data_IF_080037386905
#
_entry.id   IF_080037386905
#
_cell.length_a   1.000
_cell.length_b   1.000
_cell.length_c   1.000
_cell.angle_alpha   90.00
_cell.angle_beta   90.00
_cell.angle_gamma   90.00
#
_symmetry.space_group_name_H-M   'P 1'
#
loop_
_entity.id
_entity.type
_entity.pdbx_description
1 polymer ?
#
# COMPACT_ATOMS: atom_id res chain seq x y z
N UNK A 1 -3.25 -3.37 29.50
CA UNK A 1 -3.12 -4.17 28.45
C UNK A 1 -2.36 -4.16 27.35
N UNK A 2 -1.35 -5.27 27.03
CA UNK A 2 -0.69 -5.36 25.86
C UNK A 2 -0.45 -4.57 24.28
N UNK A 3 -0.19 -3.18 24.34
CA UNK A 3 -0.25 -2.63 22.95
C UNK A 3 1.10 -3.37 22.02
N UNK A 4 1.69 -3.95 22.34
CA UNK A 4 3.22 -4.28 21.53
C UNK A 4 3.70 -5.71 21.18
N UNK A 5 2.27 -6.34 21.31
CA UNK A 5 3.19 -7.66 20.17
C UNK A 5 1.84 -7.73 19.66
N UNK A 6 1.78 -7.32 18.18
CA UNK A 6 1.43 -8.34 17.35
C UNK A 6 2.69 -8.30 16.40
N UNK A 7 2.49 -9.61 15.95
CA UNK A 7 3.83 -10.39 14.96
C UNK A 7 4.08 -9.69 13.97
N UNK A 8 5.03 -9.67 13.06
CA UNK A 8 4.66 -9.05 11.43
C UNK A 8 3.85 -9.80 10.68
N UNK A 9 3.36 -10.86 10.73
CA UNK A 9 2.10 -11.01 10.24
C UNK A 9 0.81 -10.79 10.37
N UNK A 10 0.44 -10.66 12.05
CA UNK A 10 -0.53 -9.86 12.16
C UNK A 10 -1.06 -8.58 11.98
N UNK A 11 1.03 -7.84 12.00
CA UNK A 11 0.13 -6.56 11.28
C UNK A 11 0.02 -6.11 10.04
N UNK A 12 0.82 -7.15 8.64
CA UNK A 12 0.35 -7.38 7.55
C UNK A 12 -1.16 -7.65 7.51
N UNK A 13 -1.92 -8.30 8.36
CA UNK A 13 -3.06 -9.35 7.77
C UNK A 13 -4.01 -7.36 8.88
N UNK A 14 -4.01 -7.07 9.42
CA UNK A 14 -4.46 -5.59 9.98
C UNK A 14 -4.19 -4.65 8.80
N UNK A 15 -3.15 -4.38 8.15
CA UNK A 15 -2.83 -3.12 7.05
C UNK A 15 -3.63 -3.59 6.12
N UNK A 16 -3.11 -4.99 5.14
CA UNK A 16 -4.37 -5.30 4.07
C UNK A 16 -5.54 -5.14 3.95
N UNK A 17 -6.11 -5.56 4.91
CA UNK A 17 -7.80 -5.79 5.08
C UNK A 17 -7.99 -4.51 4.88
N UNK A 18 -7.47 -3.50 5.54
CA UNK A 18 -8.11 -1.88 5.76
C UNK A 18 -7.37 -1.06 3.91
N UNK A 19 -6.38 -1.37 4.06
CA UNK A 19 -6.07 -1.49 2.32
C UNK A 19 -7.02 -1.91 1.53
N UNK A 20 -7.16 -3.28 1.09
CA UNK A 20 -8.18 -3.53 0.37
C UNK A 20 -9.34 -3.62 0.54
N UNK A 21 -10.15 -3.16 1.74
CA UNK A 21 -11.36 -2.46 1.84
C UNK A 21 -11.93 -0.77 1.32
N UNK A 22 -10.23 -0.04 0.82
CA UNK A 22 -10.90 1.22 1.02
C UNK A 22 -10.57 0.94 -1.08
N UNK A 23 -12.32 2.02 -1.25
CA UNK A 23 -12.64 2.32 -2.45
C UNK A 23 -12.21 3.67 -3.34
N UNK A 24 -11.61 4.15 -1.86
CA UNK A 24 -10.91 5.25 -2.47
C UNK A 24 -9.79 5.29 -2.71
N UNK A 25 -9.13 5.96 -4.25
CA UNK A 25 -7.87 4.99 -4.25
C UNK A 25 -6.99 6.12 -3.67
N UNK A 26 -6.70 7.34 -3.67
CA UNK A 26 -6.31 8.27 -2.98
C UNK A 26 -5.90 8.06 -1.97
N UNK A 27 -7.10 7.43 -1.00
CA UNK A 27 -6.88 7.16 0.58
C UNK A 27 -6.28 5.79 0.61
N UNK A 28 -6.39 5.03 -0.28
CA UNK A 28 -5.88 3.05 -0.18
C UNK A 28 -4.22 3.67 -0.48
N UNK A 29 -4.14 4.33 -1.40
CA UNK A 29 -2.24 4.78 -1.38
C UNK A 29 -1.74 5.40 -0.29
N UNK A 30 -2.80 6.27 0.52
CA UNK A 30 -2.50 6.97 1.50
C UNK A 30 -1.73 5.64 2.86
N UNK A 31 -3.20 4.96 3.20
CA UNK A 31 -3.15 3.66 3.93
C UNK A 31 -1.80 2.58 4.00
N UNK A 32 -1.29 2.55 2.27
CA UNK A 32 -0.48 1.70 1.81
C UNK A 32 1.09 2.59 2.61
N UNK A 33 0.84 3.82 2.31
CA UNK A 33 2.31 4.31 2.48
C UNK A 33 2.64 4.70 4.61
N UNK A 34 1.27 4.74 5.10
CA UNK A 34 1.46 4.62 6.75
C UNK A 34 2.00 3.25 7.16
N UNK A 35 1.71 2.20 6.29
CA UNK A 35 1.89 1.20 6.86
C UNK A 35 3.32 0.47 6.74
N UNK A 36 3.69 1.15 5.29
CA UNK A 36 5.20 0.63 4.94
C UNK A 36 6.16 1.69 5.86
N UNK A 37 5.68 3.03 6.12
CA UNK A 37 6.09 3.71 6.91
C UNK A 37 5.99 2.76 8.54
N UNK A 38 5.44 2.60 9.34
CA UNK A 38 5.13 1.95 10.06
C UNK A 38 6.12 0.60 10.28
N UNK A 39 6.10 -0.10 9.22
CA UNK A 39 7.41 -1.49 9.22
C UNK A 39 8.69 -1.30 9.45
N UNK A 40 8.81 -0.16 8.57
CA UNK A 40 10.12 0.48 7.99
C UNK A 40 10.49 1.24 9.75
N UNK A 41 9.77 1.64 10.42
CA UNK A 41 10.21 2.46 11.65
C UNK A 41 10.61 1.15 12.89
N UNK A 42 9.33 -0.12 12.61
CA UNK A 42 10.24 -1.45 13.09
C UNK A 42 11.18 -2.33 12.96
N UNK A 43 11.45 -2.10 11.81
CA UNK A 43 12.77 -2.95 10.93
C UNK A 43 14.03 -2.41 11.52
N UNK A 44 14.15 -1.01 11.97
CA UNK A 44 15.26 -0.24 12.28
C UNK A 44 15.38 -0.76 13.86
N UNK A 45 14.52 -1.44 14.57
CA UNK A 45 14.39 -2.36 15.73
C UNK A 45 14.71 -3.21 16.14
N UNK A 46 14.75 -4.09 15.08
CA UNK A 46 14.81 -5.25 14.90
C UNK A 46 15.92 -6.20 14.56
N UNK A 47 16.47 -6.24 13.55
CA UNK A 47 17.27 -6.80 12.05
C UNK A 47 17.85 -5.82 11.18
N UNK A 48 19.25 -5.14 11.78
CA UNK A 48 20.05 -4.07 10.83
C UNK A 48 20.06 -5.09 9.70
N UNK A 49 20.53 -6.64 9.51
CA UNK A 49 20.86 -7.26 8.60
C UNK A 49 19.87 -7.91 7.46
N UNK A 50 18.46 -7.33 8.04
CA UNK A 50 17.48 -7.68 7.37
C UNK A 50 16.57 -6.65 6.82
N UNK A 51 17.01 -5.72 7.72
CA UNK A 51 16.11 -4.32 6.61
C UNK A 51 16.41 -4.05 5.72
N UNK A 52 17.42 -4.10 5.17
CA UNK A 52 18.03 -3.75 3.55
C UNK A 52 16.56 -4.56 3.03
N UNK A 53 16.88 -6.08 2.84
CA UNK A 53 15.65 -6.69 2.15
C UNK A 53 14.03 -6.72 2.33
N UNK A 54 13.89 -6.57 3.50
CA UNK A 54 12.25 -5.88 4.10
C UNK A 54 12.15 -4.26 3.42
N UNK A 55 13.06 -3.53 3.37
CA UNK A 55 12.85 -2.91 2.93
C UNK A 55 12.57 -2.29 1.63
N UNK A 56 13.03 -3.28 1.12
CA UNK A 56 13.13 -3.57 -0.59
C UNK A 56 11.75 -4.66 -1.05
N UNK A 57 11.35 -5.27 0.19
CA UNK A 57 9.90 -5.77 -0.52
C UNK A 57 9.31 -5.07 0.00
N UNK A 58 8.69 -3.85 0.93
CA UNK A 58 7.74 -3.37 1.38
C UNK A 58 7.78 -1.86 0.25
N UNK A 59 9.00 -1.95 -0.38
CA UNK A 59 8.87 -0.81 -1.65
C UNK A 59 8.25 -1.20 -2.74
N UNK A 60 9.17 -2.43 -3.36
CA UNK A 60 7.88 -3.01 -4.17
C UNK A 60 6.56 -3.23 -4.00
N UNK A 61 5.95 -3.89 -2.98
CA UNK A 61 4.90 -3.89 -2.46
C UNK A 61 3.99 -2.29 -2.57
N UNK A 62 4.62 -1.17 -2.21
CA UNK A 62 4.49 0.34 -2.50
C UNK A 62 4.07 0.42 -4.25
N UNK A 63 5.49 0.30 -4.76
CA UNK A 63 4.84 0.03 -6.21
C UNK A 63 3.70 -0.62 -6.89
N UNK A 64 3.18 -1.63 -6.37
CA UNK A 64 2.45 -2.24 -6.97
C UNK A 64 1.04 -1.69 -6.73
N UNK A 65 0.91 -1.10 -5.85
CA UNK A 65 -0.36 0.01 -5.35
C UNK A 65 -0.56 0.79 -6.08
N UNK A 66 0.90 1.68 -5.97
CA UNK A 66 0.28 2.79 -6.68
C UNK A 66 0.10 2.29 -8.52
N UNK A 67 1.08 1.22 -8.96
CA UNK A 67 0.90 0.84 -10.35
C UNK A 67 -0.74 0.49 -10.74
N UNK A 68 -1.08 -0.01 -9.70
CA UNK A 68 -2.64 -0.73 -10.03
C UNK A 68 -3.85 0.51 -9.90
N UNK A 69 -3.55 1.18 -8.86
CA UNK A 69 -4.34 3.15 -9.13
C UNK A 69 -3.99 3.50 -10.56
N UNK A 70 -2.90 3.64 -11.07
CA UNK A 70 -2.32 4.65 -11.98
C UNK A 70 -3.43 3.42 -13.03
N UNK A 71 -3.52 2.51 -13.29
CA UNK A 71 -3.76 1.64 -14.61
C UNK A 71 -5.06 1.92 -14.10
N UNK A 72 -5.91 1.98 -13.16
CA UNK A 72 -7.29 1.93 -13.05
C UNK A 72 -7.62 3.60 -13.35
N UNK A 73 -6.73 4.49 -13.14
CA UNK A 73 -6.99 5.79 -13.44
C UNK A 73 -6.58 6.31 -15.36
N UNK A 74 -6.03 5.52 -15.77
CA UNK A 74 -5.88 5.39 -16.90
C UNK A 74 -7.13 4.88 -17.54
N UNK A 75 -7.56 3.45 -17.12
CA UNK A 75 -8.71 2.83 -17.85
C UNK A 75 -9.91 4.21 -17.72
N UNK A 76 -10.15 4.57 -16.66
CA UNK A 76 -11.45 5.69 -16.54
C UNK A 76 -11.47 6.86 -17.43
N UNK A 77 -9.89 7.49 -17.04
CA UNK A 77 -10.07 8.64 -18.43
C UNK A 77 -9.97 8.38 -20.07
N UNK A 78 -9.44 7.27 -20.37
CA UNK A 78 -9.72 6.40 -21.60
C UNK A 78 -10.91 6.14 -22.31
N UNK A 79 -12.15 5.83 -20.70
CA UNK A 79 -13.68 5.71 -21.00
C UNK A 79 -14.07 6.88 -21.16
N UNK A 80 -13.58 8.10 -20.21
CA UNK A 80 -14.26 9.04 -20.58
C UNK A 80 -13.88 9.98 -21.77
N UNK A 81 -13.35 9.47 -22.48
CA UNK A 81 -12.67 10.24 -24.13
C UNK A 81 -13.46 9.64 -24.87
N UNK A 82 -13.66 8.02 -25.09
CA UNK A 82 -14.73 7.76 -26.00
C UNK A 82 -16.18 8.22 -25.67
N UNK A 83 -16.48 8.60 -24.74
CA UNK A 83 -18.60 9.25 -24.42
C UNK A 83 -18.16 10.47 -24.97
N UNK A 84 -17.08 11.29 -25.12
CA UNK A 84 -17.45 12.53 -25.61
C UNK A 84 -17.33 12.55 -27.16
N UNK A 85 -17.50 11.47 -28.03
CA UNK A 85 -17.40 11.40 -29.59
C UNK A 85 -19.13 10.83 -29.86
N UNK A 86 -19.68 11.19 -29.14
CA UNK A 86 -21.01 10.53 -29.64
C UNK A 86 -22.12 11.83 -29.64
N UNK A 87 -21.52 13.06 -29.51
CA UNK A 87 -22.71 14.21 -29.55
C UNK A 87 -22.80 14.58 -30.80
#
# INVERSE_FOLDING_TARGET
MARNRTGPEERKAFHSGRIDGERNGARRFWLAACWVAAELAQLVKRDQAKAHAIGLDLAKQMRGIAADLNDKHQKYLEAQKGGASRV
#
